data_IF_137516054736
#
_entry.id   IF_137516054736
#
_cell.length_a   1.000
_cell.length_b   1.000
_cell.length_c   1.000
_cell.angle_alpha   90.00
_cell.angle_beta   90.00
_cell.angle_gamma   90.00
#
_symmetry.space_group_name_H-M   'P 1'
#
loop_
_entity.id
_entity.type
_entity.pdbx_description
1 polymer ?
#
# COMPACT_ATOMS: atom_id res chain seq x y z
N UNK A 1 -5.50 23.16 -21.09
CA UNK A 1 -5.87 22.88 -19.71
C UNK A 1 -5.55 24.25 -18.73
N UNK A 2 -6.44 25.10 -18.54
CA UNK A 2 -6.34 26.42 -17.59
C UNK A 2 -6.28 25.96 -16.65
N UNK A 3 -6.18 24.43 -15.83
CA UNK A 3 -6.42 23.88 -14.47
C UNK A 3 -5.11 23.09 -14.22
N UNK A 4 -4.11 23.31 -13.25
CA UNK A 4 -3.34 22.50 -12.64
C UNK A 4 -3.90 21.08 -11.61
N UNK A 5 -4.12 20.06 -11.73
CA UNK A 5 -4.39 19.08 -10.70
C UNK A 5 -3.52 18.61 -10.19
N UNK A 6 -4.06 18.54 -8.71
CA UNK A 6 -2.68 18.04 -7.05
C UNK A 6 -3.20 17.24 -6.77
N UNK A 7 -2.29 16.17 -6.45
CA UNK A 7 -3.05 14.89 -6.01
C UNK A 7 -2.20 13.95 -5.11
N UNK A 8 -2.50 13.95 -3.34
CA UNK A 8 -1.72 13.18 -2.81
C UNK A 8 -2.81 11.74 -2.35
N UNK A 9 -1.74 11.08 -2.02
CA UNK A 9 -2.16 9.46 -1.73
C UNK A 9 -1.96 9.01 -0.75
N UNK A 10 -2.66 8.19 0.45
CA UNK A 10 -2.24 7.69 1.35
C UNK A 10 -2.90 6.59 1.14
N UNK A 11 -1.72 5.68 1.64
CA UNK A 11 -1.93 4.21 1.39
C UNK A 11 -1.66 2.98 2.86
N UNK A 12 -2.74 2.01 2.94
CA UNK A 12 -2.86 1.89 3.97
C UNK A 12 -2.13 -0.23 3.89
N UNK A 13 -1.50 -0.56 4.16
CA UNK A 13 -0.51 -1.96 3.76
C UNK A 13 -0.73 -2.66 5.03
N UNK A 14 -1.84 -3.69 5.19
CA UNK A 14 -1.87 -4.46 6.09
C UNK A 14 -0.56 -5.75 5.97
N UNK A 15 0.34 -5.00 7.35
CA UNK A 15 1.68 -6.13 7.21
C UNK A 15 1.29 -7.26 7.26
N UNK A 16 1.98 -8.76 6.48
CA UNK A 16 1.83 -10.32 6.55
C UNK A 16 2.56 -10.58 8.19
N UNK A 17 2.30 -10.03 8.84
CA UNK A 17 2.55 -11.01 10.39
C UNK A 17 1.57 -11.81 10.87
N UNK A 18 2.08 -12.76 11.57
CA UNK A 18 1.14 -14.41 12.22
C UNK A 18 0.56 -13.69 13.34
N UNK A 19 0.76 -12.23 14.11
CA UNK A 19 0.34 -11.61 14.78
C UNK A 19 0.12 -10.64 14.85
N UNK A 20 -0.91 -9.77 16.43
CA UNK A 20 -1.37 -8.75 15.81
C UNK A 20 -0.63 -7.12 16.26
N UNK A 21 -0.87 -6.36 16.06
CA UNK A 21 0.21 -5.11 16.41
C UNK A 21 0.83 -5.15 17.86
N UNK A 22 -0.54 -5.27 18.70
CA UNK A 22 0.15 -5.26 20.07
C UNK A 22 -0.48 -6.67 20.80
N UNK A 23 -0.41 -7.73 20.63
CA UNK A 23 -0.96 -9.25 21.00
C UNK A 23 -0.75 -10.14 20.42
N UNK A 24 -0.48 -11.32 20.74
CA UNK A 24 -0.55 -12.22 20.30
C UNK A 24 -1.42 -13.50 19.54
N UNK A 25 -2.68 -12.50 19.30
CA UNK A 25 -3.63 -12.76 18.73
C UNK A 25 -3.44 -12.79 17.14
N UNK A 26 -4.00 -14.04 16.54
CA UNK A 26 -4.02 -14.42 15.02
C UNK A 26 -4.35 -13.68 13.91
N UNK A 27 -3.59 -12.86 13.03
CA UNK A 27 -4.44 -12.12 11.72
C UNK A 27 -4.53 -13.09 10.42
N UNK A 28 -4.77 -14.35 10.64
CA UNK A 28 -5.19 -15.15 9.41
C UNK A 28 -6.62 -14.74 9.23
N UNK A 29 -6.83 -14.61 7.90
CA UNK A 29 -8.10 -14.28 6.86
C UNK A 29 -9.25 -15.43 7.13
N UNK A 30 -10.28 -14.84 6.97
CA UNK A 30 -11.14 -16.10 6.26
C UNK A 30 -11.90 -16.71 7.59
N UNK A 31 -11.34 -16.70 9.00
CA UNK A 31 -12.10 -17.35 10.29
C UNK A 31 -13.01 -16.76 10.66
N UNK A 32 -14.03 -17.63 11.46
CA UNK A 32 -15.45 -17.11 12.46
C UNK A 32 -15.32 -15.99 12.68
N UNK A 33 -16.46 -15.03 12.53
CA UNK A 33 -16.25 -13.85 13.16
C UNK A 33 -16.41 -13.29 14.70
N UNK A 34 -15.35 -12.48 15.01
CA UNK A 34 -14.67 -12.72 16.39
C UNK A 34 -14.18 -13.88 17.22
N UNK A 35 -13.48 -14.70 16.75
CA UNK A 35 -12.78 -15.74 16.95
C UNK A 35 -11.42 -15.76 17.25
N UNK A 36 -10.67 -14.55 16.68
CA UNK A 36 -9.54 -13.89 17.00
C UNK A 36 -9.67 -12.30 17.54
N UNK A 37 -10.98 -12.12 18.35
CA UNK A 37 -10.79 -11.02 19.08
C UNK A 37 -9.56 -11.45 20.88
N UNK A 38 -9.30 -10.53 20.53
CA UNK A 38 -8.10 -10.45 22.28
C UNK A 38 -8.60 -9.46 23.04
N UNK A 39 -8.28 -9.87 24.28
CA UNK A 39 -8.49 -8.70 25.51
C UNK A 39 -8.11 -7.37 24.97
N UNK A 40 -6.94 -7.49 24.34
CA UNK A 40 -6.57 -6.03 24.01
C UNK A 40 -7.43 -5.31 22.98
N UNK A 41 -7.19 -6.15 21.99
CA UNK A 41 -8.52 -5.58 21.05
C UNK A 41 -9.66 -5.25 21.35
N UNK A 42 -10.23 -5.60 22.24
CA UNK A 42 -11.29 -5.35 22.84
C UNK A 42 -11.68 -5.02 24.03
N UNK A 43 -10.36 -3.93 24.63
CA UNK A 43 -10.78 -3.27 25.42
C UNK A 43 -10.65 -3.51 27.17
N UNK A 44 -10.33 -4.44 27.38
CA UNK A 44 -10.95 -5.15 28.74
C UNK A 44 -9.71 -4.40 29.74
N UNK A 45 -10.66 -4.28 31.04
CA UNK A 45 -9.44 -3.54 32.09
C UNK A 45 -8.43 -4.22 32.16
N UNK A 46 -7.01 -3.28 32.26
CA UNK A 46 -5.73 -3.85 32.91
C UNK A 46 -5.31 -5.04 32.13
N UNK A 47 -5.46 -4.30 30.52
CA UNK A 47 -4.54 -5.29 29.17
C UNK A 47 -3.52 -4.00 29.06
N UNK A 48 -2.38 -4.47 28.47
CA UNK A 48 -1.47 -3.74 28.53
C UNK A 48 -0.61 -4.14 27.03
N UNK A 49 -1.03 -3.39 25.75
CA UNK A 49 -0.23 -3.72 24.98
C UNK A 49 0.98 -4.43 24.58
N UNK A 50 1.94 -4.87 23.50
CA UNK A 50 3.32 -5.31 23.40
C UNK A 50 2.89 -5.33 21.55
N UNK A 51 4.17 -4.56 21.75
CA UNK A 51 4.63 -4.66 20.23
C UNK A 51 5.51 -5.55 19.12
N UNK A 52 4.53 -5.94 18.14
CA UNK A 52 5.38 -6.71 17.27
C UNK A 52 6.46 -5.75 16.70
N UNK A 53 7.49 -6.83 17.18
CA UNK A 53 8.81 -6.74 16.38
C UNK A 53 8.67 -7.02 14.75
N UNK A 54 8.04 -8.26 13.97
CA UNK A 54 8.00 -7.93 12.98
C UNK A 54 7.14 -7.16 12.21
N UNK A 55 6.30 -6.10 12.50
CA UNK A 55 5.82 -5.04 12.45
C UNK A 55 6.96 -4.19 12.04
N UNK A 56 8.15 -3.69 13.10
CA UNK A 56 8.96 -2.86 13.13
C UNK A 56 9.47 -3.40 12.08
N UNK A 57 10.09 -4.53 12.05
CA UNK A 57 11.22 -4.92 10.75
C UNK A 57 10.29 -4.52 9.45
N UNK A 58 9.03 -5.23 9.11
CA UNK A 58 8.12 -4.84 7.56
C UNK A 58 8.35 -3.20 7.60
N UNK A 59 8.24 -2.27 8.35
CA UNK A 59 8.08 -0.48 8.31
C UNK A 59 9.69 -0.36 7.69
N UNK A 60 10.70 -0.76 8.68
CA UNK A 60 12.38 -0.54 8.58
C UNK A 60 12.80 -1.15 6.95
N UNK A 61 12.39 -2.37 6.85
CA UNK A 61 12.02 -3.00 5.22
C UNK A 61 11.54 -2.06 4.01
N UNK A 62 10.36 -1.42 4.44
CA UNK A 62 9.40 -0.52 3.31
C UNK A 62 10.51 0.80 3.07
N UNK A 63 11.00 1.49 4.59
CA UNK A 63 11.51 2.94 4.75
C UNK A 63 13.06 2.49 4.00
N UNK A 64 13.74 1.03 4.02
CA UNK A 64 15.05 1.09 3.30
C UNK A 64 14.70 0.88 1.92
N UNK A 65 13.53 0.57 1.50
CA UNK A 65 13.63 0.23 -0.50
C UNK A 65 13.27 1.49 -0.60
N UNK A 66 12.86 2.76 -0.18
CA UNK A 66 12.52 3.87 -0.66
C UNK A 66 13.77 4.58 -0.72
N UNK A 67 14.99 4.53 0.12
CA UNK A 67 15.59 5.43 0.59
C UNK A 67 15.21 5.82 1.87
N UNK A 68 14.52 5.81 2.38
CA UNK A 68 13.76 6.81 3.06
C UNK A 68 14.55 6.75 4.40
N UNK A 69 14.74 7.91 5.31
CA UNK A 69 14.92 8.19 6.72
C UNK A 69 14.13 7.16 7.78
N UNK A 70 14.99 6.48 8.06
CA UNK A 70 14.52 5.49 9.74
C UNK A 70 15.15 6.61 10.54
N UNK A 71 13.68 6.80 11.04
CA UNK A 71 14.10 7.19 12.64
C UNK A 71 14.39 6.72 13.47
N UNK A 72 15.50 7.20 14.23
CA UNK A 72 15.84 6.02 14.97
C UNK A 72 15.24 5.94 16.91
N UNK A 73 14.32 6.97 16.97
CA UNK A 73 13.69 7.11 18.07
C UNK A 73 11.82 7.33 16.94
N UNK A 74 11.07 6.08 17.54
CA UNK A 74 9.49 6.86 17.51
C UNK A 74 8.60 6.37 18.44
N UNK A 75 7.77 6.80 18.66
CA UNK A 75 6.69 7.06 19.85
C UNK A 75 5.07 6.77 18.95
N UNK A 76 4.51 5.86 19.95
CA UNK A 76 3.24 5.35 19.52
C UNK A 76 2.07 6.62 20.60
N UNK A 77 1.31 7.18 19.77
CA UNK A 77 0.24 7.61 20.25
C UNK A 77 -0.78 7.39 20.36
N UNK A 78 -2.21 8.08 20.76
CA UNK A 78 -3.40 7.32 20.70
C UNK A 78 -4.26 8.36 19.90
N UNK A 79 -4.59 7.77 19.25
CA UNK A 79 -5.56 8.66 18.17
C UNK A 79 -6.71 8.41 18.56
N UNK A 80 -7.63 9.59 19.26
CA UNK A 80 -8.83 9.18 19.50
C UNK A 80 -10.13 9.65 18.79
N UNK A 81 -11.18 8.05 18.49
CA UNK A 81 -12.59 8.17 17.86
C UNK A 81 -13.10 7.48 18.39
N UNK A 82 -14.25 7.75 18.02
CA UNK A 82 -15.31 6.44 18.73
C UNK A 82 -16.11 5.68 17.02
N UNK A 83 -15.88 4.51 17.35
CA UNK A 83 -16.76 3.53 16.08
C UNK A 83 -17.09 2.10 16.88
N UNK A 84 -17.87 1.51 16.81
CA UNK A 84 -18.55 0.23 16.99
C UNK A 84 -17.71 -0.40 16.97
N UNK A 85 -16.99 -1.00 15.75
CA UNK A 85 -15.75 -1.55 15.55
C UNK A 85 -14.31 -1.00 16.07
N UNK A 86 -14.57 -0.40 16.80
CA UNK A 86 -12.91 0.00 17.88
C UNK A 86 -13.52 0.56 19.45
N UNK A 87 -13.30 -0.85 20.05
CA UNK A 87 -13.38 -1.15 21.14
C UNK A 87 -13.15 -0.29 22.37
N UNK A 88 -11.85 0.09 22.09
CA UNK A 88 -10.64 0.75 22.76
C UNK A 88 -11.53 2.22 22.80
N UNK A 89 -11.71 2.79 21.81
CA UNK A 89 -12.30 4.19 21.62
C UNK A 89 -11.14 4.98 21.25
N UNK A 90 -10.17 4.41 21.10
CA UNK A 90 -8.63 4.67 20.11
C UNK A 90 -8.12 3.63 19.60
N UNK A 91 -7.44 4.35 18.26
CA UNK A 91 -6.50 3.54 17.82
C UNK A 91 -4.95 3.89 18.28
N UNK A 92 -3.96 3.03 18.38
CA UNK A 92 -2.62 3.13 18.49
C UNK A 92 -2.18 3.38 17.72
N UNK A 93 -1.22 4.67 16.77
CA UNK A 93 -0.62 4.81 15.72
C UNK A 93 0.62 5.88 15.88
N UNK A 94 1.40 6.32 15.14
CA UNK A 94 1.95 7.15 15.37
C UNK A 94 2.06 8.61 14.15
N UNK A 95 2.15 9.42 15.29
CA UNK A 95 1.85 11.04 14.72
C UNK A 95 3.20 12.08 14.64
N UNK A 96 3.62 12.40 15.82
CA UNK A 96 5.02 13.37 15.71
C UNK A 96 6.16 12.74 15.14
N UNK A 97 6.77 11.51 15.40
CA UNK A 97 7.63 10.85 15.56
C UNK A 97 7.25 9.43 14.99
N UNK A 98 7.02 9.43 13.34
CA UNK A 98 6.99 8.04 12.87
C UNK A 98 8.32 7.06 13.12
N UNK A 99 8.29 6.13 12.48
CA UNK A 99 9.61 5.02 12.25
C UNK A 99 9.86 5.21 10.98
N UNK A 100 9.32 5.70 9.84
CA UNK A 100 9.80 5.97 8.44
C UNK A 100 9.52 7.76 8.31
N UNK A 101 10.13 8.57 7.93
CA UNK A 101 10.30 9.76 7.27
C UNK A 101 10.72 9.89 6.27
N UNK A 102 10.50 11.26 5.63
CA UNK A 102 10.89 11.57 3.89
C UNK A 102 11.81 10.18 3.15
N UNK A 103 11.03 10.32 2.35
CA UNK A 103 11.78 8.84 0.80
C UNK A 103 11.26 9.18 -0.39
N UNK A 104 11.03 8.78 -1.47
CA UNK A 104 10.06 8.63 -2.76
C UNK A 104 10.46 7.33 -3.01
N UNK A 105 9.66 7.37 -4.22
CA UNK A 105 9.32 6.29 -5.18
C UNK A 105 8.99 7.08 -6.04
N UNK A 106 10.15 6.20 -7.25
CA UNK A 106 10.25 6.98 -8.48
C UNK A 106 9.17 5.65 -9.61
N UNK A 107 8.49 6.48 -9.92
CA UNK A 107 7.06 5.96 -11.59
C UNK A 107 7.64 6.25 -12.63
N UNK A 108 7.02 6.04 -13.67
CA UNK A 108 7.71 5.51 -15.08
C UNK A 108 6.35 6.27 -15.77
N UNK A 109 6.42 7.26 -16.55
CA UNK A 109 5.14 7.88 -17.41
C UNK A 109 5.80 8.20 -18.49
N UNK A 110 5.17 7.73 -19.54
CA UNK A 110 5.67 7.68 -20.68
C UNK A 110 6.86 8.17 -21.43
N UNK A 111 7.72 6.90 -20.49
CA UNK A 111 9.08 6.98 -21.36
C UNK A 111 9.66 8.18 -20.32
N UNK A 112 9.25 9.06 -19.14
CA UNK A 112 9.82 9.91 -17.95
C UNK A 112 9.97 9.05 -16.95
N UNK A 113 11.05 9.42 -16.06
CA UNK A 113 10.28 9.22 -14.76
C UNK A 113 10.58 10.29 -14.08
N UNK A 114 9.73 9.80 -13.06
CA UNK A 114 8.74 10.85 -11.95
C UNK A 114 9.07 10.21 -10.91
N UNK A 115 9.59 11.21 -9.52
CA UNK A 115 9.79 10.86 -8.12
C UNK A 115 8.15 11.11 -7.60
N UNK A 116 7.85 10.69 -6.95
CA UNK A 116 6.79 11.13 -6.10
C UNK A 116 7.38 10.98 -4.33
N UNK A 117 7.38 11.84 -3.82
CA UNK A 117 7.69 12.18 -2.66
C UNK A 117 7.14 11.25 -1.20
N UNK A 118 7.55 10.43 -0.04
CA UNK A 118 6.94 10.05 0.68
C UNK A 118 7.20 11.10 1.59
N UNK A 119 6.02 11.52 2.19
CA UNK A 119 5.93 12.77 3.71
C UNK A 119 6.86 11.80 4.80
N UNK A 120 6.34 9.98 4.96
CA UNK A 120 6.14 9.68 6.21
C UNK A 120 5.52 8.09 5.89
N UNK A 121 5.95 7.37 6.55
CA UNK A 121 5.32 5.89 6.76
C UNK A 121 5.12 5.50 7.89
N UNK A 122 4.56 5.21 8.90
CA UNK A 122 4.21 5.30 10.28
C UNK A 122 2.95 3.80 10.39
N UNK A 123 3.15 3.13 11.87
CA UNK A 123 2.80 2.15 12.14
C UNK A 123 1.78 2.52 12.76
N UNK A 124 0.28 1.49 12.57
CA UNK A 124 -0.58 1.76 13.18
C UNK A 124 -1.43 0.51 13.54
N UNK A 125 -2.86 0.24 13.75
CA UNK A 125 -3.24 -1.18 14.28
C UNK A 125 -4.83 -0.75 13.12
N UNK A 126 -5.47 -1.94 12.38
CA UNK A 126 -6.60 -2.20 12.25
C UNK A 126 -7.60 -1.97 12.96
N UNK A 127 -8.65 -1.16 12.55
CA UNK A 127 -9.93 -1.39 13.18
C UNK A 127 -10.61 -2.77 13.05
N UNK A 128 -11.61 -3.04 13.26
CA UNK A 128 -12.74 -4.34 13.16
C UNK A 128 -13.45 -4.19 11.79
N UNK A 129 -14.13 -4.64 11.40
CA UNK A 129 -15.24 -4.80 10.48
C UNK A 129 -17.09 -4.53 10.72
N UNK A 130 -17.52 -3.19 10.78
CA UNK A 130 -18.97 -2.74 10.38
C UNK A 130 -19.24 -3.80 9.43
N UNK A 131 -20.39 -4.68 9.92
CA UNK A 131 -21.48 -5.18 8.64
C UNK A 131 -22.65 -4.72 8.79
N UNK A 132 -22.99 -4.29 7.65
CA UNK A 132 -24.93 -3.43 8.11
C UNK A 132 -25.46 -4.45 6.48
N UNK A 133 -26.39 -4.65 7.24
CA UNK A 133 -27.41 -5.00 6.24
C UNK A 133 -28.16 -6.51 6.59
N UNK A 134 -27.02 -7.28 7.88
CA UNK A 134 -27.57 -8.90 8.12
C UNK A 134 -28.67 -8.83 8.96
N UNK A 135 -29.46 -7.85 9.63
CA UNK A 135 -30.80 -7.95 10.36
C UNK A 135 -31.11 -6.54 10.21
N UNK A 136 -32.78 -6.48 10.29
CA UNK A 136 -33.07 -4.67 9.77
C UNK A 136 -33.08 -4.06 11.37
N UNK A 137 -32.35 -2.83 11.35
CA UNK A 137 -31.97 -1.77 12.29
C UNK A 137 -30.85 -2.47 12.89
N UNK A 138 -29.90 -3.60 12.51
CA UNK A 138 -28.30 -4.05 13.08
C UNK A 138 -27.49 -4.13 12.29
N UNK A 139 -26.56 -3.67 13.25
CA UNK A 139 -25.31 -3.77 12.19
C UNK A 139 -24.10 -5.20 13.32
N UNK A 140 -23.51 -6.08 12.58
CA UNK A 140 -22.49 -7.34 12.88
C UNK A 140 -21.17 -6.21 12.89
N UNK A 141 -20.64 -6.39 14.25
CA UNK A 141 -19.76 -6.10 14.43
C UNK A 141 -18.25 -7.45 14.47
N UNK A 142 -17.17 -7.29 13.58
CA UNK A 142 -16.41 -8.17 13.56
C UNK A 142 -15.01 -7.84 14.20
N UNK A 143 -14.23 -8.41 15.43
CA UNK A 143 -13.50 -8.02 15.51
C UNK A 143 -11.86 -9.08 15.09
N UNK A 144 -12.34 -9.35 14.25
CA UNK A 144 -11.22 -10.26 13.90
C UNK A 144 -10.20 -9.18 13.12
N UNK A 145 -10.52 -8.41 12.36
CA UNK A 145 -9.32 -7.66 12.17
C UNK A 145 -8.58 -6.91 13.04
N UNK A 146 -9.79 -6.03 14.22
CA UNK A 146 -9.17 -5.18 15.16
C UNK A 146 -7.57 -5.74 16.03
N UNK A 147 -7.14 -4.59 15.36
CA UNK A 147 -5.27 -4.65 15.58
C UNK A 147 -4.57 -5.14 14.94
N UNK A 148 -4.83 -5.57 13.35
CA UNK A 148 -4.19 -6.10 12.91
C UNK A 148 -3.01 -4.82 12.78
N UNK A 149 -1.58 -5.14 12.28
CA UNK A 149 -0.41 -4.30 11.97
C UNK A 149 -1.07 -3.75 10.25
N UNK A 150 -0.96 -2.27 10.65
CA UNK A 150 -0.38 -1.88 9.71
C UNK A 150 0.36 -0.64 9.56
N UNK A 151 0.59 -0.33 8.03
CA UNK A 151 1.72 0.25 7.53
C UNK A 151 1.22 1.64 6.92
N UNK A 152 0.82 2.88 7.18
CA UNK A 152 0.14 3.88 6.83
C UNK A 152 1.44 4.66 5.96
N UNK A 153 1.18 4.86 4.69
CA UNK A 153 2.28 5.98 3.47
C UNK A 153 1.36 6.87 2.97
N UNK A 154 2.10 7.76 3.26
CA UNK A 154 1.41 9.36 2.77
C UNK A 154 2.41 9.88 2.14
N UNK A 155 1.91 10.06 0.89
CA UNK A 155 2.99 11.15 -0.15
C UNK A 155 2.67 12.80 -0.18
N UNK A 156 3.47 13.30 -0.37
CA UNK A 156 2.81 15.31 -0.75
C UNK A 156 2.35 14.91 -2.09
N UNK A 157 1.91 15.57 -2.08
CA UNK A 157 1.14 16.09 -3.73
C UNK A 157 1.59 16.33 -4.82
N UNK A 158 2.30 15.46 -4.89
CA UNK A 158 3.31 15.92 -6.58
C UNK A 158 2.98 15.25 -7.43
N UNK A 159 1.55 14.51 -7.53
CA UNK A 159 1.47 14.01 -8.99
C UNK A 159 0.25 14.51 -9.60
N UNK A 160 0.18 14.56 -10.34
CA UNK A 160 -1.04 15.87 -11.43
C UNK A 160 -1.55 15.44 -12.35
N UNK A 161 -1.80 14.07 -12.65
CA UNK A 161 -2.87 13.25 -13.09
C UNK A 161 -3.17 11.85 -12.78
N UNK A 162 -4.29 11.54 -12.95
CA UNK A 162 -4.94 9.81 -12.55
C UNK A 162 -3.66 8.99 -13.34
N UNK A 163 -3.61 8.86 -14.21
CA UNK A 163 -2.23 8.12 -14.33
C UNK A 163 -1.38 7.89 -14.17
N UNK A 164 -0.41 9.18 -13.31
CA UNK A 164 0.44 9.44 -12.30
C UNK A 164 0.45 8.82 -11.08
N UNK A 165 -1.37 9.00 -10.23
CA UNK A 165 -1.50 7.76 -9.50
C UNK A 165 -1.77 6.58 -9.20
N UNK A 166 -2.47 6.18 -10.59
CA UNK A 166 -2.38 5.09 -10.89
C UNK A 166 -1.20 4.36 -11.25
N UNK A 167 0.39 4.99 -11.63
CA UNK A 167 1.07 4.50 -11.92
C UNK A 167 1.93 3.94 -10.24
N UNK A 168 1.99 5.46 -9.44
CA UNK A 168 2.44 5.25 -8.42
C UNK A 168 1.55 4.11 -7.74
N UNK A 169 0.21 3.84 -7.24
CA UNK A 169 -0.40 2.88 -6.35
C UNK A 169 0.45 1.32 -6.84
N UNK A 170 0.21 1.41 -8.26
CA UNK A 170 0.82 -0.13 -8.40
C UNK A 170 2.37 -0.15 -8.27
N UNK A 171 3.20 0.68 -8.48
CA UNK A 171 4.72 0.88 -8.16
C UNK A 171 4.76 0.42 -6.48
N UNK A 172 3.51 0.74 -5.32
CA UNK A 172 3.95 1.24 -4.55
C UNK A 172 3.71 -0.53 -4.21
N UNK A 173 2.20 -0.90 -4.76
CA UNK A 173 1.66 -2.60 -4.36
C UNK A 173 2.63 -3.46 -5.03
N UNK A 174 3.91 -3.07 -6.18
CA UNK A 174 4.81 -4.04 -6.42
C UNK A 174 5.82 -4.33 -5.64
N UNK A 175 6.08 -3.18 -5.29
CA UNK A 175 7.56 -3.07 -3.90
C UNK A 175 6.59 -3.55 -2.32
N UNK A 176 5.61 -3.54 -2.05
CA UNK A 176 5.33 -4.19 -1.11
C UNK A 176 4.65 -5.89 -0.79
N UNK A 177 5.07 -6.13 -2.15
CA UNK A 177 4.88 -7.77 -2.55
C UNK A 177 6.07 -8.33 -2.54
N UNK A 178 6.88 -7.30 -3.55
CA UNK A 178 8.43 -7.73 -3.32
C UNK A 178 9.77 -7.98 -2.60
N UNK A 179 8.98 -6.92 -1.68
CA UNK A 179 9.66 -7.04 -0.10
C UNK A 179 9.41 -8.20 0.23
N UNK A 180 7.72 -8.31 0.67
CA UNK A 180 7.55 -9.48 1.27
C UNK A 180 6.48 -8.82 2.87
N UNK A 181 6.49 -7.61 2.70
CA UNK A 181 5.63 -7.21 3.68
C UNK A 181 4.26 -7.29 3.93
N UNK A 182 3.24 -7.40 2.54
CA UNK A 182 2.24 -7.75 2.14
C UNK A 182 1.83 -8.53 0.98
N UNK A 183 0.50 -9.29 1.07
CA UNK A 183 0.00 -9.70 -0.27
C UNK A 183 -0.83 -8.93 -1.34
N UNK A 184 -0.98 -7.80 -0.81
CA UNK A 184 -1.36 -6.63 -1.86
C UNK A 184 -2.66 -7.04 -2.24
N UNK A 185 -3.69 -8.04 -1.69
CA UNK A 185 -4.79 -7.88 -1.85
C UNK A 185 -5.98 -7.05 -1.54
N UNK A 186 -6.40 -6.20 -2.61
CA UNK A 186 -7.03 -4.87 -2.67
C UNK A 186 -8.48 -5.59 -1.97
N UNK A 187 -8.81 -6.63 -2.66
CA UNK A 187 -10.42 -7.05 -2.44
C UNK A 187 -10.66 -7.70 -0.31
N UNK A 188 -9.58 -8.10 -0.43
CA UNK A 188 -9.87 -8.29 1.37
C UNK A 188 -9.31 -6.70 2.19
N UNK A 189 -8.78 -5.78 1.00
CA UNK A 189 -8.08 -4.74 2.13
C UNK A 189 -7.19 -4.53 2.86
N UNK A 190 -6.17 -5.84 1.86
CA UNK A 190 -4.63 -5.94 2.75
C UNK A 190 -4.02 -4.83 2.14
N UNK A 191 -4.35 -3.87 1.00
CA UNK A 191 -3.73 -2.96 0.39
C UNK A 191 -5.13 -2.14 0.03
N UNK A 192 -4.78 -0.69 0.52
CA UNK A 192 -6.52 0.52 0.27
C UNK A 192 -5.62 1.63 0.07
N UNK A 193 -5.71 2.23 -0.89
CA UNK A 193 -5.69 3.83 -1.24
C UNK A 193 -7.30 4.56 -0.83
N UNK A 194 -6.36 5.69 -0.10
CA UNK A 194 -7.58 6.57 -0.12
C UNK A 194 -6.37 8.33 -1.02
N UNK A 195 -7.24 9.20 -1.95
CA UNK A 195 -6.91 9.47 -2.97
C UNK A 195 -7.05 11.49 -2.80
N UNK A 196 -6.50 12.41 -2.11
CA UNK A 196 -6.49 13.28 -2.56
C UNK A 196 -6.46 13.97 -2.92
N UNK A 197 -7.60 14.73 -3.78
CA UNK A 197 -7.83 15.83 -5.03
C UNK A 197 -7.76 17.07 -4.96
N UNK A 198 -7.48 18.15 -5.69
CA UNK A 198 -7.37 19.40 -5.35
C UNK A 198 -7.57 20.05 -7.15
N UNK A 199 -8.10 21.09 -7.67
CA UNK A 199 -7.51 21.75 -9.09
C UNK A 199 -7.19 23.41 -8.40
N UNK A 200 -6.54 23.54 -9.08
CA UNK A 200 -5.74 24.63 -8.78
C UNK A 200 -5.70 25.39 -10.24
N UNK A 201 -5.86 27.08 -10.76
CA UNK A 201 -5.55 27.79 -11.93
C UNK A 201 -4.02 27.19 -12.06
N UNK A 202 -4.12 27.30 -13.14
CA UNK A 202 -2.45 27.06 -14.05
C UNK A 202 -1.86 28.13 -13.39
N UNK A 203 -0.55 28.16 -12.86
CA UNK A 203 0.44 28.98 -12.71
C UNK A 203 -0.10 29.51 -11.60
N UNK A 204 -0.94 29.20 -10.43
CA UNK A 204 -1.21 29.58 -9.36
C UNK A 204 -0.07 29.21 -8.29
N UNK A 205 0.63 29.71 -7.19
CA UNK A 205 1.36 28.91 -5.92
C UNK A 205 0.27 28.64 -5.05
N UNK A 206 -1.02 28.72 -4.90
CA UNK A 206 -2.31 28.88 -4.25
C UNK A 206 -2.79 27.21 -4.16
N UNK A 207 -2.79 25.99 -3.56
CA UNK A 207 -3.58 24.69 -3.82
C UNK A 207 -4.95 25.05 -3.39
N UNK A 208 -5.51 24.30 -4.61
CA UNK A 208 -7.15 24.62 -4.13
C UNK A 208 -7.68 23.61 -3.16
N UNK A 209 -8.81 23.62 -2.93
CA UNK A 209 -9.38 22.92 -1.65
C UNK A 209 -9.59 21.25 -2.01
N UNK A 210 -9.11 20.44 -1.09
CA UNK A 210 -8.71 19.29 -1.25
C UNK A 210 -10.13 18.48 -1.09
N UNK A 211 -10.76 17.27 -1.70
CA UNK A 211 -11.36 16.41 -1.65
C UNK A 211 -10.91 15.07 -0.81
N UNK A 212 -10.98 14.24 -0.09
CA UNK A 212 -10.42 12.49 0.16
C UNK A 212 -11.39 11.71 -0.25
N UNK A 213 -11.36 10.77 -1.77
CA UNK A 213 -11.78 10.15 -2.01
C UNK A 213 -11.24 8.90 -1.56
N UNK A 214 -12.10 8.14 -0.92
CA UNK A 214 -12.49 6.54 -0.61
C UNK A 214 -13.47 5.48 -1.00
N UNK A 215 -13.14 4.40 -0.87
CA UNK A 215 -13.68 3.24 -1.37
C UNK A 215 -13.02 2.54 -2.98
N UNK A 216 -11.71 2.38 -2.77
CA UNK A 216 -10.84 2.82 -3.87
C UNK A 216 -10.40 1.35 -4.13
N UNK A 217 -11.18 0.21 -4.55
CA UNK A 217 -10.77 -1.00 -4.29
C UNK A 217 -10.08 -1.14 -5.99
N UNK A 218 -9.82 -0.86 -6.56
CA UNK A 218 -9.02 -1.42 -7.88
C UNK A 218 -8.14 -0.41 -8.15
N UNK A 219 -7.43 -0.48 -9.05
CA UNK A 219 -6.46 0.51 -10.08
C UNK A 219 -7.58 1.66 -10.88
N UNK A 220 -8.47 0.56 -11.29
CA UNK A 220 -8.79 1.18 -12.07
C UNK A 220 -10.11 2.19 -11.48
N UNK A 221 -10.63 1.84 -10.55
CA UNK A 221 -11.34 2.81 -9.85
C UNK A 221 -10.63 4.02 -9.55
N UNK A 222 -9.63 3.67 -9.14
CA UNK A 222 -8.70 4.86 -8.44
C UNK A 222 -8.48 6.02 -9.89
N UNK A 223 -8.08 5.34 -10.82
CA UNK A 223 -8.36 6.38 -12.43
C UNK A 223 -9.75 7.00 -12.65
N UNK A 224 -10.96 6.20 -12.29
CA UNK A 224 -11.96 6.66 -13.20
C UNK A 224 -12.57 7.99 -11.99
N UNK A 225 -12.57 7.66 -10.39
CA UNK A 225 -13.06 8.04 -9.29
C UNK A 225 -12.15 9.91 -9.02
N UNK A 226 -10.80 9.41 -9.64
CA UNK A 226 -9.62 10.87 -10.19
C UNK A 226 -10.36 11.91 -11.26
N UNK A 227 -10.21 11.05 -12.17
CA UNK A 227 -11.14 11.63 -13.52
C UNK A 227 -12.47 12.55 -13.22
N UNK A 228 -13.09 11.77 -12.54
CA UNK A 228 -14.55 12.11 -12.02
C UNK A 228 -14.42 13.81 -11.12
N UNK A 229 -14.05 13.28 -10.06
CA UNK A 229 -13.95 14.55 -9.03
C UNK A 229 -12.65 15.61 -9.50
N UNK A 230 -12.08 15.61 -10.78
CA UNK A 230 -11.31 16.63 -11.12
C UNK A 230 -12.23 17.52 -12.06
N UNK A 231 -13.13 16.48 -13.28
CA UNK A 231 -13.99 16.81 -13.88
C UNK A 231 -15.30 18.05 -12.93
N UNK A 232 -15.64 17.19 -12.13
CA UNK A 232 -17.00 18.18 -10.68
C UNK A 232 -15.89 19.15 -10.60
N UNK A 233 -14.95 19.13 -9.58
CA UNK A 233 -14.40 20.22 -9.43
C UNK A 233 -14.20 21.19 -10.15
N UNK A 234 -13.50 21.25 -11.61
CA UNK A 234 -13.46 22.30 -12.46
C UNK A 234 -14.94 23.11 -13.02
N UNK A 235 -15.92 22.16 -13.38
CA UNK A 235 -16.98 22.33 -13.90
C UNK A 235 -17.86 23.16 -12.28
N UNK A 236 -17.55 23.21 -11.30
CA UNK A 236 -18.06 23.43 -9.90
C UNK A 236 -17.76 25.28 -9.67
N UNK A 237 -16.34 25.18 -9.88
CA UNK A 237 -15.76 26.06 -9.93
C UNK A 237 -16.38 27.16 -11.21
N UNK A 238 -16.02 27.01 -12.33
CA UNK A 238 -16.35 27.89 -13.62
C UNK A 238 -17.84 28.17 -13.52
N UNK A 239 -18.40 27.10 -12.79
CA UNK A 239 -20.35 27.44 -13.07
C UNK A 239 -20.29 28.43 -11.85
N UNK A 240 -19.37 29.07 -10.82
CA UNK A 240 -19.24 30.18 -9.84
C UNK A 240 -19.50 29.50 -8.60
N UNK A 241 -19.72 28.07 -8.51
CA UNK A 241 -19.29 27.41 -7.11
C UNK A 241 -18.25 27.77 -6.39
N UNK A 242 -18.43 27.00 -5.42
CA UNK A 242 -16.97 26.71 -4.39
C UNK A 242 -16.83 25.37 -3.85
N UNK A 243 -16.00 25.21 -3.63
CA UNK A 243 -15.45 23.08 -3.39
C UNK A 243 -15.85 23.45 -1.96
N UNK A 244 -16.20 22.36 -1.25
CA UNK A 244 -15.97 22.42 0.38
C UNK A 244 -15.16 21.44 0.59
N UNK A 245 -14.02 21.56 1.64
CA UNK A 245 -13.46 20.50 1.99
C UNK A 245 -14.31 19.28 2.14
N UNK A 246 -14.08 18.03 2.31
CA UNK A 246 -14.75 16.72 2.66
C UNK A 246 -14.44 15.43 1.81
N UNK A 247 -14.83 14.60 3.01
CA UNK A 247 -14.85 13.06 2.52
C UNK A 247 -15.81 12.65 1.96
N UNK A 248 -15.55 12.34 0.33
CA UNK A 248 -16.02 11.04 -0.20
C UNK A 248 -16.30 9.80 -0.87
N UNK A 249 -16.89 9.19 -1.20
CA UNK A 249 -17.03 8.20 -1.47
C UNK A 249 -17.10 7.90 -3.06
N UNK A 250 -16.03 6.77 -3.40
CA UNK A 250 -16.66 6.46 -5.03
C UNK A 250 -17.51 5.60 -4.98
N UNK A 251 -18.60 5.24 -5.89
CA UNK A 251 -19.34 4.59 -6.61
C UNK A 251 -18.98 3.60 -7.45
N UNK A 252 -18.36 2.46 -7.74
CA UNK A 252 -18.12 2.06 -9.04
C UNK A 252 -19.35 1.47 -9.97
N UNK A 253 -20.26 1.32 -9.79
CA UNK A 253 -21.77 1.11 -10.42
C UNK A 253 -21.76 2.59 -11.04
N UNK A 254 -21.73 3.74 -10.84
CA UNK A 254 -22.55 4.82 -11.32
C UNK A 254 -21.48 5.22 -11.77
N UNK A 255 -19.97 5.14 -10.99
CA UNK A 255 -18.39 5.74 -11.93
C UNK A 255 -18.70 7.40 -11.05
N UNK A 256 -19.67 7.50 -9.99
CA UNK A 256 -19.64 9.31 -9.56
C UNK A 256 -19.22 9.34 -7.85
N UNK A 257 -18.61 10.15 -7.57
CA UNK A 257 -18.19 10.62 -6.11
C UNK A 257 -19.66 11.02 -5.45
N UNK A 258 -19.70 10.82 -4.05
CA UNK A 258 -20.79 11.73 -3.42
C UNK A 258 -20.37 11.58 -1.73
N UNK A 259 -20.50 13.08 -1.45
CA UNK A 259 -20.41 13.87 -0.15
C UNK A 259 -20.49 12.34 0.64
N UNK A 260 -19.97 11.85 1.95
CA UNK A 260 -20.32 11.00 3.02
C UNK A 260 -20.79 12.05 4.21
N UNK A 261 -19.89 12.97 4.05
CA UNK A 261 -20.19 14.15 5.40
C UNK A 261 -19.60 15.88 5.10
N UNK A 262 -19.92 16.86 5.21
CA UNK A 262 -19.41 18.27 5.44
C UNK A 262 -18.31 17.93 6.93
N UNK A 263 -17.58 18.94 6.26
CA UNK A 263 -16.19 18.68 7.21
C UNK A 263 -16.64 19.78 8.46
N UNK A 264 -17.81 19.98 9.19
CA UNK A 264 -18.33 20.77 10.37
C UNK A 264 -17.45 19.71 11.26
N UNK A 265 -17.33 18.52 11.04
CA UNK A 265 -16.32 17.85 11.96
C UNK A 265 -14.97 17.53 12.10
N UNK A 266 -14.15 18.65 11.61
CA UNK A 266 -12.54 18.19 11.59
C UNK A 266 -12.82 17.26 13.11
N UNK A 267 -12.64 15.77 12.70
CA UNK A 267 -12.15 15.27 13.88
C UNK A 267 -10.84 15.35 14.78
N UNK A 268 -10.95 16.56 15.97
CA UNK A 268 -10.10 16.71 16.06
C UNK A 268 -9.73 15.55 17.21
N UNK A 269 -8.52 14.71 17.04
CA UNK A 269 -8.34 13.09 17.22
C UNK A 269 -7.64 13.33 18.80
N UNK A 270 -7.06 14.66 19.40
CA UNK A 270 -6.38 14.88 20.80
C UNK A 270 -5.03 13.69 20.84
N UNK A 271 -4.02 13.39 19.83
CA UNK A 271 -2.92 12.78 19.98
C UNK A 271 -2.51 13.10 21.33
N UNK A 272 -2.07 12.18 21.78
CA UNK A 272 -1.03 12.26 22.65
C UNK A 272 -0.32 10.76 23.00
N UNK A 273 1.15 10.88 23.27
CA UNK A 273 1.99 9.35 23.50
C UNK A 273 0.77 8.44 24.26
N UNK A 274 1.26 7.37 23.61
CA UNK A 274 0.48 6.29 24.64
C UNK A 274 1.39 6.00 26.01
N UNK A 275 0.99 6.08 26.88
CA UNK A 275 1.30 6.00 28.24
C UNK A 275 1.71 4.68 28.71
N UNK A 276 0.96 2.96 27.81
CA UNK A 276 1.70 1.85 27.99
C UNK A 276 2.81 1.82 27.07
N UNK A 277 3.30 2.74 26.07
CA UNK A 277 4.00 2.40 25.04
C UNK A 277 5.24 2.89 25.22
N UNK A 278 6.35 2.08 25.98
CA UNK A 278 7.89 3.19 25.48
C UNK A 278 7.96 3.51 24.28
N UNK A 279 9.16 4.39 24.30
CA UNK A 279 9.58 4.96 22.88
C UNK A 279 9.95 3.88 22.02
N UNK A 280 10.09 3.34 20.84
CA UNK A 280 10.39 2.50 20.05
C UNK A 280 12.06 3.11 19.55
N UNK A 281 13.27 2.15 20.33
CA UNK A 281 14.33 2.98 19.35
C UNK A 281 14.94 1.72 18.69
N UNK A 282 15.16 2.03 17.08
CA UNK A 282 15.93 1.58 16.46
C UNK A 282 17.41 1.41 16.47
N UNK A 283 17.99 0.67 16.70
CA UNK A 283 19.73 0.53 16.49
C UNK A 283 20.09 0.09 15.15
N UNK A 284 21.56 0.24 15.34
CA UNK A 284 22.09 0.23 13.64
C UNK A 284 22.14 -1.04 13.36
N UNK A 285 22.37 -2.25 14.35
CA UNK A 285 22.25 -3.31 14.55
C UNK A 285 20.76 -4.15 13.74
N UNK A 286 19.80 -3.45 14.53
CA UNK A 286 18.20 -3.79 13.77
C UNK A 286 18.57 -3.32 12.31
N UNK A 287 18.83 -1.98 12.11
CA UNK A 287 19.30 -1.32 10.30
C UNK A 287 20.47 -2.60 9.94
N UNK A 288 21.10 -2.53 9.86
CA UNK A 288 21.82 -3.90 9.03
C UNK A 288 20.90 -5.01 8.95
N UNK A 289 21.14 -5.82 10.14
CA UNK A 289 20.08 -7.07 10.01
C UNK A 289 19.01 -6.93 9.21
N UNK A 290 18.41 -5.78 8.97
CA UNK A 290 16.80 -5.92 8.10
C UNK A 290 17.55 -5.68 6.30
N UNK A 291 18.74 -4.77 6.62
CA UNK A 291 19.15 -4.64 5.12
C UNK A 291 19.75 -5.83 4.56
N UNK A 292 20.23 -6.68 5.41
CA UNK A 292 20.81 -7.79 4.54
C UNK A 292 19.79 -8.68 4.67
N UNK A 293 18.57 -8.61 4.71
CA UNK A 293 17.57 -9.56 4.73
C UNK A 293 16.57 -8.86 3.74
N UNK A 294 16.73 -7.68 2.95
CA UNK A 294 16.03 -7.23 1.82
C UNK A 294 16.63 -7.83 0.34
N UNK A 295 15.82 -8.03 -0.06
CA UNK A 295 16.11 -8.86 -1.72
C UNK A 295 16.42 -7.90 -2.66
N UNK A 296 16.89 -8.33 -3.64
CA UNK A 296 17.73 -7.03 -4.69
C UNK A 296 16.54 -6.70 -5.31
N UNK A 297 15.99 -4.94 -4.91
CA UNK A 297 15.03 -4.51 -5.09
C UNK A 297 15.00 -5.13 -7.34
N UNK A 298 13.92 -4.29 -7.34
CA UNK A 298 13.28 -4.62 -8.76
C UNK A 298 14.19 -3.76 -9.42
N UNK A 299 14.65 -2.18 -9.30
CA UNK A 299 15.31 -1.32 -10.33
C UNK A 299 16.81 -1.96 -10.03
N UNK A 300 16.94 -2.58 -9.62
CA UNK A 300 18.46 -2.78 -9.52
C UNK A 300 18.40 -3.95 -9.96
N UNK A 301 17.83 -4.89 -9.73
CA UNK A 301 17.75 -5.93 -10.79
C UNK A 301 17.74 -5.70 -12.04
N UNK A 302 17.02 -5.13 -12.21
CA UNK A 302 16.50 -4.57 -13.84
C UNK A 302 18.19 -4.35 -14.41
N UNK A 303 18.56 -3.07 -13.70
CA UNK A 303 20.05 -2.38 -14.18
C UNK A 303 20.99 -3.58 -14.54
N UNK A 304 20.98 -4.90 -13.36
CA UNK A 304 21.97 -5.56 -13.60
C UNK A 304 21.41 -6.70 -15.03
N UNK A 305 20.50 -6.69 -14.99
CA UNK A 305 19.57 -7.91 -16.12
C UNK A 305 20.47 -6.82 -17.79
N UNK A 306 20.06 -5.67 -17.39
CA UNK A 306 20.53 -4.95 -18.24
C UNK A 306 22.07 -4.66 -19.01
N UNK A 307 22.66 -5.19 -17.73
CA UNK A 307 24.03 -4.62 -17.92
C UNK A 307 25.23 -6.14 -18.01
N UNK A 308 24.57 -6.80 -17.45
CA UNK A 308 25.03 -8.66 -17.39
C UNK A 308 24.82 -8.95 -18.32
N UNK A 309 23.39 -9.44 -18.39
CA UNK A 309 22.57 -10.24 -19.32
C UNK A 309 21.67 -9.88 -20.85
N UNK A 310 22.71 -8.30 -20.58
CA UNK A 310 22.85 -7.75 -22.29
C UNK A 310 20.95 -7.83 -22.79
N UNK A 311 20.07 -7.68 -21.83
CA UNK A 311 18.52 -7.90 -21.87
C UNK A 311 18.04 -6.34 -22.62
N UNK A 312 16.95 -5.99 -23.24
CA UNK A 312 16.31 -4.59 -23.07
C UNK A 312 16.12 -4.51 -21.74
N UNK A 313 15.93 -2.91 -21.81
CA UNK A 313 14.96 -2.68 -20.46
C UNK A 313 13.65 -3.04 -20.34
N UNK A 314 13.39 -3.27 -21.97
CA UNK A 314 11.82 -3.67 -20.90
C UNK A 314 11.45 -4.67 -21.18
N UNK A 315 12.52 -6.07 -21.91
CA UNK A 315 12.51 -7.76 -21.27
C UNK A 315 13.09 -7.44 -19.47
N UNK A 316 13.54 -6.76 -19.41
CA UNK A 316 14.04 -6.39 -17.85
C UNK A 316 13.01 -5.84 -16.92
N UNK A 317 12.61 -5.51 -17.61
CA UNK A 317 11.20 -5.01 -16.83
C UNK A 317 9.77 -5.66 -16.32
N UNK A 318 9.58 -6.23 -17.82
CA UNK A 318 8.67 -7.52 -17.74
C UNK A 318 8.99 -8.78 -16.67
N UNK A 319 10.26 -9.07 -16.58
CA UNK A 319 10.59 -10.11 -15.97
C UNK A 319 10.57 -9.73 -14.15
N UNK A 320 10.95 -8.34 -13.98
CA UNK A 320 10.83 -7.94 -12.48
C UNK A 320 9.57 -7.27 -12.07
N UNK A 321 8.95 -7.92 -12.76
CA UNK A 321 6.85 -7.25 -12.62
C UNK A 321 6.65 -7.78 -11.67
N UNK A 322 7.35 -9.18 -11.47
CA UNK A 322 6.60 -10.45 -10.09
C UNK A 322 7.83 -10.88 -9.91
N UNK A 323 8.05 -10.99 -8.18
CA UNK A 323 9.33 -11.56 -8.08
C UNK A 323 9.52 -12.90 -8.30
N UNK A 324 8.31 -13.94 -8.23
CA UNK A 324 8.01 -15.46 -8.67
C UNK A 324 8.64 -15.46 -10.33
N UNK A 325 8.07 -14.47 -11.24
CA UNK A 325 8.98 -14.57 -12.20
C UNK A 325 10.31 -14.35 -12.67
N UNK A 326 11.11 -13.23 -11.59
CA UNK A 326 12.10 -12.90 -11.52
C UNK A 326 13.14 -14.14 -10.94
N UNK A 327 12.32 -14.90 -10.16
CA UNK A 327 13.51 -16.16 -9.25
C UNK A 327 13.03 -17.03 -10.47
N UNK A 328 11.74 -17.02 -11.16
CA UNK A 328 11.89 -18.30 -11.92
C UNK A 328 12.90 -18.23 -13.05
N UNK A 329 12.96 -16.87 -13.44
CA UNK A 329 13.75 -16.49 -14.54
C UNK A 329 15.73 -16.78 -14.34
N UNK A 330 15.63 -16.03 -13.04
CA UNK A 330 17.20 -16.20 -12.51
C UNK A 330 17.41 -17.98 -12.31
N UNK A 331 16.48 -18.52 -12.21
CA UNK A 331 16.58 -20.34 -11.51
C UNK A 331 16.87 -20.48 -13.01
N UNK A 332 15.96 -19.98 -14.56
CA UNK A 332 16.48 -20.92 -15.50
C UNK A 332 18.20 -20.55 -16.16
N UNK A 333 18.64 -18.96 -15.52
CA UNK A 333 20.12 -18.86 -16.43
C UNK A 333 21.06 -19.04 -15.21
N UNK A 334 20.72 -19.72 -13.69
CA UNK A 334 21.75 -20.89 -13.12
C UNK A 334 21.56 -21.87 -13.60
N UNK A 335 20.95 -22.49 -14.45
CA UNK A 335 20.98 -24.00 -14.98
C UNK A 335 22.00 -24.10 -16.59
N UNK A 336 22.29 -22.29 -16.63
CA UNK A 336 23.28 -21.80 -17.93
C UNK A 336 22.10 -21.85 -19.18
N UNK A 337 20.90 -21.50 -19.16
CA UNK A 337 20.19 -21.12 -20.20
C UNK A 337 20.21 -19.76 -20.68
N UNK A 338 19.96 -19.11 -21.97
CA UNK A 338 20.04 -18.02 -22.36
C UNK A 338 19.55 -17.21 -22.12
N UNK A 339 19.42 -15.67 -22.11
CA UNK A 339 18.84 -15.14 -21.11
C UNK A 339 17.62 -14.57 -21.95
N UNK A 340 17.88 -13.98 -23.13
CA UNK A 340 17.25 -13.74 -24.47
C UNK A 340 15.40 -14.48 -24.62
N UNK A 341 16.47 -15.98 -24.65
CA UNK A 341 15.41 -17.02 -25.34
C UNK A 341 14.89 -17.28 -23.65
N UNK A 342 15.11 -17.13 -22.46
CA UNK A 342 14.49 -17.13 -21.25
C UNK A 342 13.30 -16.41 -21.42
N UNK A 343 13.64 -15.39 -21.45
CA UNK A 343 12.50 -14.02 -21.26
C UNK A 343 11.34 -14.48 -22.12
N UNK A 344 11.57 -14.86 -23.47
CA UNK A 344 10.51 -15.22 -24.49
C UNK A 344 9.74 -16.29 -24.08
N UNK A 345 10.46 -17.56 -23.28
CA UNK A 345 9.71 -18.68 -23.20
C UNK A 345 8.97 -18.35 -22.17
N UNK A 346 9.37 -17.63 -20.78
CA UNK A 346 8.70 -17.11 -19.70
C UNK A 346 7.37 -16.20 -19.94
N UNK A 347 7.61 -15.41 -20.69
CA UNK A 347 6.70 -14.12 -20.79
C UNK A 347 5.89 -14.46 -22.15
N UNK A 348 5.86 -14.91 -23.20
CA UNK A 348 5.08 -15.29 -24.16
C UNK A 348 4.32 -16.72 -24.05
N UNK A 349 5.29 -18.03 -23.41
CA UNK A 349 4.94 -18.74 -23.85
C UNK A 349 4.25 -19.34 -22.34
N UNK A 350 4.64 -19.35 -21.15
CA UNK A 350 4.48 -20.24 -20.16
C UNK A 350 2.94 -18.99 -19.49
N UNK A 351 3.96 -17.98 -18.89
CA UNK A 351 2.90 -17.25 -18.42
C UNK A 351 1.43 -16.96 -18.93
N UNK A 352 1.60 -16.75 -20.18
CA UNK A 352 0.23 -16.14 -21.56
C UNK A 352 -0.30 -17.51 -21.04
N UNK A 353 -0.10 -18.87 -21.24
CA UNK A 353 -0.82 -19.87 -20.35
C UNK A 353 -1.56 -20.47 -19.22
N UNK A 354 -0.32 -19.58 -17.87
CA UNK A 354 -0.55 -19.77 -16.35
C UNK A 354 -1.78 -18.91 -16.64
N UNK A 355 -1.91 -17.69 -17.31
CA UNK A 355 -2.70 -16.62 -16.66
C UNK A 355 -4.54 -17.31 -17.59
N UNK A 356 -4.22 -17.88 -18.63
CA UNK A 356 -5.37 -18.28 -19.47
C UNK A 356 -6.15 -19.55 -18.43
N UNK A 357 -5.09 -20.40 -17.85
CA UNK A 357 -5.57 -21.50 -17.15
C UNK A 357 -5.91 -21.02 -15.30
N UNK A 358 -5.76 -19.46 -15.20
CA UNK A 358 -5.82 -19.46 -13.73
C UNK A 358 -5.21 -19.70 -12.76
N UNK A 359 -4.37 -20.41 -13.23
CA UNK A 359 -2.90 -20.68 -12.56
C UNK A 359 -1.59 -19.89 -11.70
N UNK A 360 -1.34 -19.71 -10.91
CA UNK A 360 -0.41 -19.18 -10.14
C UNK A 360 1.13 -19.49 -10.63
N UNK A 361 1.46 -18.81 -10.94
CA UNK A 361 3.16 -18.71 -11.41
C UNK A 361 3.88 -19.90 -10.49
N UNK A 362 3.58 -19.91 -9.06
CA UNK A 362 4.46 -20.57 -8.48
C UNK A 362 3.65 -22.03 -8.24
N UNK A 363 2.92 -22.31 -9.04
CA UNK A 363 1.91 -23.69 -8.64
C UNK A 363 2.20 -24.47 -10.23
N UNK A 364 2.95 -23.24 -11.05
CA UNK A 364 3.50 -23.88 -12.14
C UNK A 364 4.10 -25.07 -12.44
N UNK A 365 3.29 -26.42 -13.70
CA UNK A 365 3.43 -27.46 -13.56
C UNK A 365 4.85 -27.70 -14.35
N UNK A 366 5.36 -26.46 -15.09
CA UNK A 366 6.90 -26.49 -15.23
C UNK A 366 7.99 -25.68 -14.77
N UNK A 367 8.59 -26.50 -13.60
CA UNK A 367 9.35 -25.84 -13.14
C UNK A 367 10.56 -25.57 -14.25
N UNK A 368 11.26 -24.08 -13.27
CA UNK A 368 12.39 -23.55 -14.02
C UNK A 368 13.49 -24.71 -14.56
N UNK A 369 14.08 -25.51 -14.14
CA UNK A 369 14.66 -26.70 -14.19
C UNK A 369 14.37 -27.16 -15.85
N UNK A 370 13.33 -27.55 -16.01
CA UNK A 370 12.41 -28.27 -17.02
C UNK A 370 12.53 -27.16 -18.09
N UNK A 371 12.40 -26.20 -18.33
CA UNK A 371 12.12 -25.38 -18.99
C UNK A 371 13.66 -25.02 -19.51
N UNK A 372 14.38 -24.40 -18.67
CA UNK A 372 15.87 -24.20 -18.71
C UNK A 372 16.90 -25.78 -19.73
N UNK A 373 16.16 -27.11 -19.55
CA UNK A 373 16.52 -28.14 -20.31
C UNK A 373 16.17 -27.81 -21.58
N UNK A 374 14.76 -27.40 -21.67
CA UNK A 374 14.30 -27.28 -23.15
C UNK A 374 15.22 -26.31 -24.17
N UNK A 375 14.99 -24.20 -23.05
CA UNK A 375 16.00 -23.46 -23.96
C UNK A 375 17.32 -24.16 -24.18
N UNK A 376 18.22 -24.88 -23.32
CA UNK A 376 19.21 -25.34 -24.00
C UNK A 376 19.62 -26.30 -24.91
N UNK A 377 18.84 -26.68 -25.81
CA UNK A 377 18.68 -27.55 -26.14
C UNK A 377 17.74 -27.15 -27.71
N UNK A 378 17.33 -25.61 -27.85
CA UNK A 378 17.49 -24.86 -28.86
C UNK A 378 18.85 -24.32 -28.97
#
# INVERSE_FOLDING_TARGET
MDWDIVIGIETHVQLKTKTKQFSGASTSFGNEPNSQGCLVSLAYPGVLPVLNQEAVNCAIKFGLSIDAIINRKSIFARKNYFYPDLPKGYQISQFELPIVGEGKLSILIDNHTKDVRILRAHLEEDAGKSSHGLSHGKSGIDLNRAGTPLLEIVTEPDMSSAEEAVAYAKKLHDLVQWIGICDGNMQEGNFRCDVNVSVKKKGSDVLGIRREIKNLNSFKYIKQAIDYEVNWQIETIEDGGFIEQSTILFNPDTGETKAMRSKEEANDYRYFPDPDLLPLIVTDEDMLTIKDSLPELPSEMQSRFVKDLKLSMYDASEITSNKDVADYFIGMINEGASAKLSVNWIVVNLFSRLNDEEINSLDSPVKFKKLADLVLKI
#
